data_IF_377598646191
#
_entry.id   IF_377598646191
#
_cell.length_a   1.000
_cell.length_b   1.000
_cell.length_c   1.000
_cell.angle_alpha   90.00
_cell.angle_beta   90.00
_cell.angle_gamma   90.00
#
_symmetry.space_group_name_H-M   'P 1'
#
loop_
_entity.id
_entity.type
_entity.pdbx_description
1 polymer ?
#
# COMPACT_ATOMS: atom_id res chain seq x y z
N UNK A 1 -11.10 6.05 5.19
CA UNK A 1 -10.44 7.04 6.44
C UNK A 1 -9.26 6.00 7.11
N UNK A 2 -8.03 6.70 7.54
CA UNK A 2 -7.07 5.88 8.47
C UNK A 2 -7.36 5.20 9.27
N UNK A 3 -7.28 3.94 10.16
CA UNK A 3 -7.81 3.35 11.47
C UNK A 3 -7.04 3.94 12.38
N UNK A 4 -8.22 3.77 13.32
CA UNK A 4 -8.12 5.12 14.75
C UNK A 4 -6.19 4.60 15.43
N UNK A 5 -5.54 3.79 14.88
CA UNK A 5 -4.67 3.41 15.63
C UNK A 5 -3.22 4.46 14.30
N UNK A 6 -4.15 4.90 13.59
CA UNK A 6 -2.88 5.15 12.07
C UNK A 6 -3.20 6.10 11.76
N UNK A 7 -3.43 6.63 12.68
CA UNK A 7 -3.98 8.56 12.32
C UNK A 7 -3.00 9.53 12.75
N UNK A 8 -2.77 10.17 12.46
CA UNK A 8 -1.54 10.95 13.19
C UNK A 8 -2.08 12.41 13.80
N UNK A 9 -1.05 12.14 14.81
CA UNK A 9 -1.64 13.02 15.47
C UNK A 9 -2.08 14.30 15.39
N UNK A 10 -2.81 15.59 16.31
CA UNK A 10 -3.44 16.75 15.98
C UNK A 10 -2.39 17.63 15.63
N UNK A 11 -1.28 17.70 16.43
CA UNK A 11 0.26 18.57 16.33
C UNK A 11 0.73 18.41 14.59
N UNK A 12 1.13 16.92 14.40
CA UNK A 12 1.52 16.51 12.95
C UNK A 12 0.34 17.07 11.99
N UNK A 13 -0.92 16.80 11.81
CA UNK A 13 -1.90 17.46 11.42
C UNK A 13 -1.36 19.40 10.96
N UNK A 14 -1.50 19.59 12.03
CA UNK A 14 -1.47 21.65 12.04
C UNK A 14 -0.28 21.63 11.31
N UNK A 15 1.15 20.65 11.75
CA UNK A 15 2.49 20.79 10.85
C UNK A 15 2.51 20.53 9.81
N UNK A 16 1.33 19.81 8.95
CA UNK A 16 1.35 19.25 7.85
C UNK A 16 1.50 20.41 6.43
N UNK A 17 2.13 20.49 5.56
CA UNK A 17 2.24 21.35 4.32
C UNK A 17 2.71 20.31 3.20
N UNK A 18 2.01 20.19 1.99
CA UNK A 18 2.40 19.59 1.03
C UNK A 18 4.28 20.41 0.42
N UNK A 19 4.62 19.66 0.31
CA UNK A 19 6.23 19.75 -0.48
C UNK A 19 6.11 19.27 -1.82
N UNK A 20 6.17 19.97 -3.22
CA UNK A 20 6.17 19.99 -4.39
C UNK A 20 7.51 19.31 -4.64
N UNK A 21 8.58 19.43 -3.96
CA UNK A 21 10.13 18.70 -3.85
C UNK A 21 10.02 17.31 -2.83
N UNK A 22 8.89 17.19 -1.91
CA UNK A 22 8.75 16.17 -1.10
C UNK A 22 8.66 14.93 -1.76
N UNK A 23 9.23 13.50 -1.34
CA UNK A 23 8.62 12.22 -2.07
C UNK A 23 6.99 12.02 -1.92
N UNK A 24 6.68 12.32 -1.81
CA UNK A 24 4.87 12.11 -1.23
C UNK A 24 4.38 12.61 -3.02
N UNK A 25 4.81 13.32 -3.90
CA UNK A 25 4.35 12.85 -5.63
C UNK A 25 5.20 12.03 -5.80
N UNK A 26 6.17 11.72 -6.03
CA UNK A 26 6.88 11.34 -6.33
C UNK A 26 6.70 9.41 -6.51
N UNK A 27 5.86 8.81 -5.67
CA UNK A 27 5.53 6.97 -6.03
C UNK A 27 4.11 6.92 -4.92
N UNK A 28 3.90 6.07 -5.20
CA UNK A 28 2.29 5.38 -4.90
C UNK A 28 2.95 5.15 -3.06
N UNK A 29 1.90 5.39 -2.31
CA UNK A 29 1.51 4.99 -1.26
C UNK A 29 0.50 4.43 -0.91
N UNK A 30 0.81 3.47 -0.57
CA UNK A 30 0.18 2.12 0.18
C UNK A 30 -0.17 1.75 2.02
N UNK A 31 -1.36 2.33 1.87
CA UNK A 31 -1.81 2.34 3.51
C UNK A 31 -3.55 1.80 3.80
N UNK A 32 -3.67 1.00 4.80
CA UNK A 32 -4.87 0.27 5.05
C UNK A 32 -5.75 1.35 5.63
N UNK A 33 -6.79 1.81 5.15
CA UNK A 33 -7.88 2.61 5.20
C UNK A 33 -9.03 1.64 5.90
N UNK A 34 -10.25 2.51 6.09
CA UNK A 34 -11.67 2.05 6.95
C UNK A 34 -12.50 2.53 5.80
N UNK A 35 -13.79 1.61 5.55
CA UNK A 35 -14.71 2.44 5.18
C UNK A 35 -15.72 2.92 5.80
N UNK A 36 -17.01 3.63 5.15
CA UNK A 36 -18.10 4.15 5.75
C UNK A 36 -18.58 2.66 6.79
N UNK A 37 -18.72 1.55 6.54
CA UNK A 37 -19.44 0.44 7.02
C UNK A 37 -18.33 -0.56 7.66
N UNK A 38 -17.34 0.65 7.97
CA UNK A 38 -16.41 -0.47 9.26
C UNK A 38 -14.99 -0.94 8.48
N UNK A 39 -15.13 -1.81 7.61
CA UNK A 39 -14.53 -2.68 7.47
C UNK A 39 -12.97 -1.96 6.67
N UNK A 40 -12.14 -2.74 6.64
CA UNK A 40 -11.01 -2.83 5.86
C UNK A 40 -10.46 -2.76 4.57
N UNK A 41 -9.87 -2.05 3.98
CA UNK A 41 -9.46 -2.02 2.63
C UNK A 41 -7.67 -1.56 2.14
N UNK A 42 -6.93 -1.81 1.40
CA UNK A 42 -5.73 -1.42 0.97
C UNK A 42 -6.04 0.12 0.26
N UNK A 43 -5.43 0.93 0.77
CA UNK A 43 -5.89 2.01 -0.73
C UNK A 43 -4.42 2.48 -1.15
N UNK A 44 -4.67 2.41 -2.60
CA UNK A 44 -3.08 2.95 -2.73
C UNK A 44 -3.52 4.09 -3.07
N UNK A 45 -2.55 5.82 -2.76
CA UNK A 45 -2.87 6.53 -3.00
C UNK A 45 -1.57 7.17 -4.10
N UNK A 46 -2.19 7.87 -5.02
CA UNK A 46 -1.15 8.76 -5.90
C UNK A 46 -1.55 10.41 -5.76
N UNK A 47 -0.43 11.34 -5.97
CA UNK A 47 -0.93 12.35 -5.68
C UNK A 47 0.27 13.46 -6.67
N UNK A 48 -1.11 14.29 -7.02
CA UNK A 48 -0.62 15.19 -8.22
C UNK A 48 -0.59 16.72 -7.97
N UNK A 49 0.20 17.94 -8.23
CA UNK A 49 0.67 19.28 -8.16
C UNK A 49 0.19 19.74 -9.55
N UNK A 50 -1.20 20.40 -9.47
CA UNK A 50 -1.47 20.94 -10.70
C UNK A 50 -1.65 22.57 -10.57
N UNK A 51 -0.86 23.03 -11.22
CA UNK A 51 -0.92 25.29 -11.46
C UNK A 51 -2.11 25.38 -11.83
N UNK A 52 -2.92 26.06 -11.70
CA UNK A 52 -4.11 26.31 -12.23
C UNK A 52 -3.39 27.98 -12.55
N UNK A 53 -2.98 28.14 -14.13
CA UNK A 53 -3.21 30.00 -14.19
C UNK A 53 -4.55 30.66 -14.46
N UNK A 54 -4.79 31.83 -13.92
CA UNK A 54 -5.66 32.25 -13.60
C UNK A 54 -6.54 32.58 -15.27
N UNK A 55 -7.24 31.78 -15.69
CA UNK A 55 -8.15 32.37 -16.98
C UNK A 55 -9.00 33.46 -16.84
N UNK A 56 -8.98 33.87 -15.43
CA UNK A 56 -10.18 34.76 -15.21
C UNK A 56 -9.80 36.42 -15.00
N UNK A 57 -8.34 36.43 -15.16
CA UNK A 57 -7.82 37.65 -14.65
C UNK A 57 -7.85 38.04 -13.45
N UNK A 58 -7.63 37.14 -12.45
CA UNK A 58 -7.43 37.14 -10.91
C UNK A 58 -5.81 36.97 -10.68
N UNK A 59 -5.43 37.96 -9.80
CA UNK A 59 -3.43 37.99 -9.57
C UNK A 59 -3.42 36.36 -8.85
N UNK A 60 -2.97 35.57 -9.01
CA UNK A 60 -2.06 34.36 -8.12
C UNK A 60 -2.57 33.11 -9.25
N UNK A 61 -1.20 32.18 -9.15
CA UNK A 61 -1.52 31.14 -9.61
C UNK A 61 -1.95 30.39 -8.13
N UNK A 62 -2.68 29.21 -8.85
CA UNK A 62 -3.72 28.45 -7.77
C UNK A 62 -3.28 27.24 -7.64
N UNK A 63 -2.56 27.14 -6.85
CA UNK A 63 -1.77 25.29 -6.80
C UNK A 63 -2.97 24.05 -5.97
N UNK A 64 -3.25 23.19 -6.71
CA UNK A 64 -4.47 22.21 -6.30
C UNK A 64 -3.41 20.66 -6.32
N UNK A 65 -3.70 20.05 -4.75
CA UNK A 65 -3.48 18.89 -4.70
C UNK A 65 -4.45 17.64 -5.24
N UNK A 66 -4.55 16.92 -6.28
CA UNK A 66 -5.25 15.90 -6.58
C UNK A 66 -4.56 14.44 -6.09
N UNK A 67 -5.62 13.84 -5.10
CA UNK A 67 -4.96 12.53 -5.11
C UNK A 67 -6.14 11.43 -5.66
N UNK A 68 -5.44 10.54 -6.49
CA UNK A 68 -6.03 9.32 -6.71
C UNK A 68 -6.05 8.00 -5.78
N UNK A 69 -7.35 7.59 -5.18
CA UNK A 69 -7.09 6.68 -4.66
C UNK A 69 -7.73 5.27 -5.34
N UNK A 70 -7.42 4.04 -5.25
CA UNK A 70 -7.20 2.52 -5.72
C UNK A 70 -7.45 1.63 -4.24
N UNK A 71 -8.46 1.20 -4.46
CA UNK A 71 -8.50 0.20 -3.61
C UNK A 71 -7.81 -1.13 -4.41
N UNK A 72 -6.94 -1.61 -3.63
CA UNK A 72 -5.94 -2.60 -3.77
C UNK A 72 -5.98 -4.33 -3.02
N UNK A 73 -6.70 -4.29 -2.05
CA UNK A 73 -7.30 -5.42 -1.45
C UNK A 73 -6.81 -6.58 -2.05
N UNK A 74 -8.12 -6.83 -3.32
CA UNK A 74 -7.95 -7.99 -4.03
C UNK A 74 -6.96 -8.16 -4.23
N UNK A 75 -5.60 -7.40 -4.88
CA UNK A 75 -4.24 -7.50 -5.63
C UNK A 75 -3.71 -8.06 -4.40
N UNK A 76 -3.41 -7.35 -3.02
CA UNK A 76 -2.81 -7.94 -1.75
C UNK A 76 -3.39 -9.05 -1.32
N UNK A 77 -4.83 -9.80 -1.10
CA UNK A 77 -4.76 -10.72 -1.08
C UNK A 77 -4.46 -11.93 -2.27
N UNK A 78 -4.10 -11.31 -3.17
CA UNK A 78 -3.91 -12.68 -4.51
C UNK A 78 -1.87 -12.87 -3.90
N UNK A 79 -1.81 -11.74 -4.21
CA UNK A 79 -0.18 -12.32 -3.86
C UNK A 79 -0.02 -12.82 -2.70
N UNK A 80 -0.70 -11.96 -1.00
CA UNK A 80 -0.46 -13.05 0.00
C UNK A 80 -0.53 -14.23 -0.05
N UNK A 81 -1.56 -14.94 -0.90
CA UNK A 81 -1.91 -16.01 -1.26
C UNK A 81 -1.25 -16.93 -2.20
N UNK A 82 -0.67 -16.35 -2.99
CA UNK A 82 0.24 -17.00 -3.89
C UNK A 82 1.61 -16.96 -3.18
N UNK A 83 2.23 -16.26 -2.39
CA UNK A 83 3.03 -16.54 -1.44
C UNK A 83 2.92 -17.76 -0.27
N UNK A 84 1.91 -18.03 0.40
CA UNK A 84 2.16 -19.09 0.94
C UNK A 84 2.09 -20.28 0.35
N UNK A 85 1.10 -20.18 -1.01
CA UNK A 85 1.17 -21.58 -1.79
C UNK A 85 2.20 -22.10 -2.42
N UNK A 86 3.65 -21.15 -2.20
CA UNK A 86 4.60 -21.24 -2.67
C UNK A 86 5.74 -22.07 -1.52
N UNK A 87 5.17 -21.58 -0.72
CA UNK A 87 5.97 -21.52 0.95
C UNK A 87 5.31 -22.67 1.16
N UNK A 88 4.28 -23.36 1.25
CA UNK A 88 3.30 -24.68 0.98
C UNK A 88 4.04 -25.89 0.07
N UNK A 89 4.50 -25.27 -1.17
CA UNK A 89 5.27 -26.18 -2.13
C UNK A 89 6.40 -26.57 -1.69
N UNK A 90 7.12 -25.51 -1.33
CA UNK A 90 8.37 -25.52 -1.17
C UNK A 90 8.66 -26.49 0.05
N UNK A 91 7.88 -26.28 1.52
CA UNK A 91 8.08 -27.26 2.55
C UNK A 91 7.37 -28.63 2.15
N UNK A 92 6.64 -29.12 0.94
CA UNK A 92 5.68 -30.34 1.00
C UNK A 92 7.35 -31.21 -0.30
N UNK A 93 7.52 -30.45 -0.93
CA UNK A 93 8.74 -31.16 -1.75
C UNK A 93 10.12 -31.27 -1.15
N UNK A 94 10.27 -30.59 0.31
CA UNK A 94 11.50 -30.67 1.16
C UNK A 94 11.37 -31.59 2.21
N UNK A 95 9.58 -31.98 3.01
CA UNK A 95 9.44 -32.25 3.91
C UNK A 95 8.30 -33.51 3.86
N UNK A 96 8.03 -34.91 4.75
CA UNK A 96 7.68 -35.81 3.82
C UNK A 96 6.26 -36.07 5.06
N UNK A 97 5.39 -35.77 3.89
CA UNK A 97 3.72 -35.17 4.42
C UNK A 97 3.43 -36.45 5.77
N UNK A 98 3.92 -37.55 5.80
CA UNK A 98 3.94 -38.74 6.99
C UNK A 98 4.55 -38.43 7.98
N UNK A 99 5.54 -37.91 7.83
CA UNK A 99 6.57 -37.72 8.88
C UNK A 99 7.33 -36.85 9.84
N UNK A 100 7.29 -35.79 8.69
CA UNK A 100 7.87 -34.01 8.75
C UNK A 100 9.14 -33.65 8.74
N UNK A 101 9.67 -35.56 8.46
CA UNK A 101 11.46 -35.36 8.10
C UNK A 101 11.93 -35.11 6.75
N UNK A 102 12.90 -34.42 6.10
CA UNK A 102 13.38 -34.24 5.42
C UNK A 102 13.23 -35.56 4.26
N UNK A 103 12.50 -34.66 2.97
CA UNK A 103 12.51 -35.76 1.81
C UNK A 103 13.82 -36.60 1.33
N UNK A 104 14.28 -37.11 0.51
CA UNK A 104 14.81 -38.32 -0.05
C UNK A 104 15.63 -37.44 -1.14
N UNK A 105 15.29 -36.42 -1.88
CA UNK A 105 15.33 -35.33 -2.47
C UNK A 105 16.44 -33.84 -2.17
N UNK A 106 16.01 -34.13 -0.90
CA UNK A 106 16.99 -33.11 -0.08
C UNK A 106 18.14 -33.87 0.82
N UNK A 107 17.72 -35.32 0.92
CA UNK A 107 19.17 -35.56 1.42
C UNK A 107 20.09 -36.50 0.46
N UNK A 108 19.66 -35.77 -1.19
CA UNK A 108 20.66 -36.02 -2.11
C UNK A 108 21.08 -34.99 -3.12
N UNK A 109 20.73 -33.54 -2.22
CA UNK A 109 21.24 -32.47 -2.34
C UNK A 109 22.43 -31.94 -2.30
N UNK A 110 23.54 -32.86 -1.30
CA UNK A 110 24.51 -32.67 -1.12
C UNK A 110 25.60 -33.72 -1.89
#
# INVERSE_FOLDING_TARGET
ILPPDQRPSPEDLANFRYRPDGGLFDRFRVSEHTRADGSRFWNQQSHALITLDDCDGSDGERQLVIIGCRDITDQVDTESALHRAKDELEHAAFHDDLTGLANRKRLTAY
#
